data_IF_427799150903
#
_entry.id   IF_427799150903
#
_cell.length_a   1.000
_cell.length_b   1.000
_cell.length_c   1.000
_cell.angle_alpha   90.00
_cell.angle_beta   90.00
_cell.angle_gamma   90.00
#
_symmetry.space_group_name_H-M   'P 1'
#
loop_
_entity.id
_entity.type
_entity.pdbx_description
1 polymer ?
#
# COMPACT_ATOMS: atom_id res chain seq x y z
N UNK A 1 -31.05 -14.88 -29.99
CA UNK A 1 -29.48 -14.39 -29.30
C UNK A 1 -28.85 -15.00 -29.16
N UNK A 2 -27.80 -15.81 -29.81
CA UNK A 2 -26.91 -16.52 -29.50
C UNK A 2 -25.97 -16.21 -28.24
N UNK A 3 -26.69 -17.22 -26.66
CA UNK A 3 -25.82 -16.52 -25.54
C UNK A 3 -24.45 -17.03 -26.02
N UNK A 4 -23.74 -15.66 -25.41
CA UNK A 4 -21.63 -15.92 -25.65
C UNK A 4 -21.80 -16.35 -23.99
N UNK A 5 -22.22 -16.64 -23.31
CA UNK A 5 -21.62 -17.23 -22.17
C UNK A 5 -21.70 -16.10 -20.74
N UNK A 6 -21.97 -16.93 -19.73
CA UNK A 6 -21.46 -15.90 -18.82
C UNK A 6 -20.01 -16.29 -17.60
N UNK A 7 -19.09 -15.42 -17.12
CA UNK A 7 -18.37 -15.91 -16.15
C UNK A 7 -17.86 -14.98 -15.29
N UNK A 8 -17.40 -15.42 -13.95
CA UNK A 8 -16.78 -14.69 -13.02
C UNK A 8 -15.19 -15.60 -12.64
N UNK A 9 -14.65 -15.02 -12.01
CA UNK A 9 -13.50 -15.39 -11.04
C UNK A 9 -13.64 -16.91 -10.75
N UNK A 10 -14.64 -17.90 -10.62
CA UNK A 10 -14.58 -19.37 -10.20
C UNK A 10 -15.44 -19.79 -11.14
N UNK A 11 -16.25 -18.82 -12.44
CA UNK A 11 -16.73 -19.79 -13.40
C UNK A 11 -16.37 -19.22 -14.84
N UNK A 12 -16.15 -20.20 -15.88
CA UNK A 12 -15.66 -20.06 -16.84
C UNK A 12 -16.75 -20.28 -18.11
N UNK A 13 -17.69 -20.45 -17.94
CA UNK A 13 -18.90 -20.99 -18.51
C UNK A 13 -18.93 -19.42 -19.81
N UNK A 14 -17.80 -19.49 -20.66
CA UNK A 14 -17.99 -18.59 -21.93
C UNK A 14 -18.42 -19.49 -23.18
N UNK A 15 -18.32 -19.07 -24.10
CA UNK A 15 -18.47 -19.46 -25.84
C UNK A 15 -17.00 -19.74 -26.31
N UNK A 16 -16.84 -20.12 -27.27
CA UNK A 16 -15.83 -20.00 -28.47
C UNK A 16 -15.85 -18.60 -28.94
N UNK A 17 -14.62 -18.29 -29.30
CA UNK A 17 -14.21 -16.96 -29.61
C UNK A 17 -14.75 -15.58 -28.13
N UNK A 18 -15.07 -15.75 -27.37
CA UNK A 18 -15.52 -14.91 -26.52
C UNK A 18 -14.37 -15.32 -24.80
N UNK A 19 -14.14 -13.94 -24.59
CA UNK A 19 -13.40 -14.20 -22.92
C UNK A 19 -14.00 -13.51 -21.76
N UNK A 20 -13.97 -13.64 -20.46
CA UNK A 20 -14.37 -12.78 -19.90
C UNK A 20 -13.75 -11.51 -19.17
N UNK A 21 -14.59 -10.57 -19.08
CA UNK A 21 -14.09 -9.03 -18.94
C UNK A 21 -13.62 -9.05 -17.60
N UNK A 22 -14.18 -9.54 -16.19
CA UNK A 22 -13.74 -10.01 -15.20
C UNK A 22 -13.02 -10.50 -14.47
N UNK A 23 -12.22 -10.33 -13.19
CA UNK A 23 -12.00 -11.06 -12.76
C UNK A 23 -12.14 -11.02 -11.23
N UNK A 24 -13.29 -10.42 -11.31
CA UNK A 24 -14.37 -10.41 -9.40
C UNK A 24 -15.43 -11.67 -9.55
N UNK A 25 -16.14 -12.13 -9.00
CA UNK A 25 -16.98 -13.46 -8.00
C UNK A 25 -18.31 -12.78 -9.03
N UNK A 26 -18.71 -11.80 -9.22
CA UNK A 26 -19.58 -11.35 -10.05
C UNK A 26 -20.06 -11.69 -10.73
N UNK A 27 -20.85 -12.78 -11.95
CA UNK A 27 -21.23 -13.07 -12.90
C UNK A 27 -21.36 -11.91 -13.66
N UNK A 28 -20.47 -11.92 -15.53
CA UNK A 28 -21.06 -10.71 -16.22
C UNK A 28 -21.03 -11.99 -17.46
N UNK A 29 -21.38 -11.14 -18.55
CA UNK A 29 -21.88 -11.46 -20.29
C UNK A 29 -20.05 -11.50 -20.78
N UNK A 30 -20.11 -12.67 -21.09
CA UNK A 30 -18.48 -12.59 -22.04
C UNK A 30 -18.96 -11.89 -23.12
N UNK A 31 -17.59 -11.42 -23.70
CA UNK A 31 -17.02 -10.74 -24.84
C UNK A 31 -16.47 -11.07 -25.72
N UNK A 32 -16.56 -10.56 -26.92
CA UNK A 32 -15.42 -11.24 -28.02
C UNK A 32 -14.19 -11.19 -27.83
N UNK A 33 -13.23 -11.95 -28.07
CA UNK A 33 -11.93 -11.64 -27.91
C UNK A 33 -10.98 -10.49 -28.75
N UNK A 34 -11.61 -10.03 -29.19
CA UNK A 34 -11.42 -9.24 -30.23
C UNK A 34 -11.11 -7.87 -29.33
N UNK A 35 -11.77 -7.42 -28.42
CA UNK A 35 -11.85 -6.24 -27.32
C UNK A 35 -10.62 -5.90 -26.63
N UNK A 36 -10.44 -5.43 -25.88
CA UNK A 36 -8.89 -4.81 -24.87
C UNK A 36 -8.78 -5.60 -23.84
N UNK A 37 -8.62 -7.41 -24.08
CA UNK A 37 -8.24 -7.98 -23.44
C UNK A 37 -7.34 -7.32 -22.54
N UNK A 38 -7.20 -7.56 -21.45
CA UNK A 38 -5.64 -7.16 -20.83
C UNK A 38 -4.45 -8.78 -20.03
N UNK A 39 -3.79 -8.44 -19.60
CA UNK A 39 -2.61 -9.92 -19.57
C UNK A 39 -3.41 -10.60 -18.55
N UNK A 40 -3.26 -11.93 -18.23
CA UNK A 40 -3.80 -12.66 -17.63
C UNK A 40 -5.31 -12.85 -17.86
N UNK A 41 -6.38 -12.20 -18.73
CA UNK A 41 -7.57 -13.20 -19.40
C UNK A 41 -6.94 -13.73 -20.66
N UNK A 42 -7.81 -14.42 -21.20
CA UNK A 42 -7.71 -15.58 -22.36
C UNK A 42 -8.97 -15.95 -22.86
N UNK A 43 -8.44 -15.70 -24.16
CA UNK A 43 -9.53 -16.44 -25.38
C UNK A 43 -10.15 -17.80 -24.92
N UNK A 44 -11.78 -18.37 -25.05
CA UNK A 44 -12.07 -19.46 -24.89
C UNK A 44 -12.02 -19.94 -26.47
N UNK A 45 -11.15 -20.86 -26.80
CA UNK A 45 -10.89 -21.61 -28.06
C UNK A 45 -11.70 -22.56 -28.35
N UNK A 46 -12.02 -23.53 -27.20
CA UNK A 46 -13.24 -24.72 -26.54
C UNK A 46 -14.02 -23.75 -26.02
N UNK A 47 -15.73 -23.99 -26.18
CA UNK A 47 -16.83 -23.54 -24.93
C UNK A 47 -16.54 -24.04 -23.56
N UNK A 48 -16.44 -23.12 -22.41
CA UNK A 48 -15.80 -23.28 -21.14
C UNK A 48 -14.74 -23.67 -20.92
N UNK A 49 -13.85 -23.51 -21.63
CA UNK A 49 -12.24 -23.83 -21.11
C UNK A 49 -11.25 -22.69 -22.04
N UNK A 50 -10.79 -21.93 -20.90
CA UNK A 50 -9.83 -20.62 -21.32
C UNK A 50 -8.76 -21.23 -21.44
N UNK A 51 -8.03 -20.60 -22.82
CA UNK A 51 -6.74 -20.36 -23.02
C UNK A 51 -6.56 -19.28 -22.25
N UNK A 52 -5.62 -19.27 -21.48
CA UNK A 52 -4.72 -18.03 -20.27
C UNK A 52 -3.95 -17.29 -21.66
N UNK A 53 -3.76 -16.24 -21.31
CA UNK A 53 -2.97 -14.76 -22.36
C UNK A 53 -3.59 -15.00 -23.71
N UNK A 54 -4.06 -16.27 -24.14
CA UNK A 54 -4.44 -16.07 -25.57
C UNK A 54 -5.62 -15.06 -26.61
N UNK A 55 -5.36 -14.53 -27.08
CA UNK A 55 -5.68 -13.15 -27.91
C UNK A 55 -6.82 -13.37 -29.05
N UNK A 56 -6.16 -14.51 -29.74
CA UNK A 56 -7.37 -15.19 -31.01
C UNK A 56 -6.78 -16.71 -30.82
N UNK A 57 -8.34 -17.40 -31.63
CA UNK A 57 -7.94 -18.67 -31.81
C UNK A 57 -7.82 -19.08 -33.11
N UNK A 58 -7.48 -20.48 -33.56
CA UNK A 58 -7.64 -20.92 -34.77
C UNK A 58 -8.07 -22.43 -34.09
N UNK A 59 -9.32 -22.78 -34.67
CA UNK A 59 -9.83 -24.03 -34.20
C UNK A 59 -10.07 -23.79 -32.81
N UNK A 60 -9.72 -24.69 -32.05
CA UNK A 60 -9.45 -25.02 -30.72
C UNK A 60 -7.97 -24.45 -30.01
N UNK A 61 -7.31 -24.12 -30.77
CA UNK A 61 -5.86 -23.87 -30.54
C UNK A 61 -5.82 -22.35 -30.35
N UNK A 62 -4.70 -21.93 -29.30
CA UNK A 62 -3.99 -20.33 -29.60
C UNK A 62 -3.51 -20.23 -30.57
N UNK A 63 -3.78 -19.09 -31.37
CA UNK A 63 -3.02 -18.58 -32.55
C UNK A 63 -2.11 -16.78 -32.20
N UNK A 64 -2.74 -16.40 -31.60
CA UNK A 64 -1.63 -15.14 -31.01
C UNK A 64 -2.15 -14.98 -29.77
N UNK A 65 -0.90 -14.61 -28.52
CA UNK A 65 -1.16 -14.30 -27.39
C UNK A 65 -1.23 -12.78 -27.20
N UNK A 66 -1.60 -12.62 -25.84
CA UNK A 66 -1.58 -10.96 -25.56
C UNK A 66 -0.15 -10.69 -25.42
N UNK A 67 -0.02 -9.33 -25.47
CA UNK A 67 1.39 -8.96 -24.67
C UNK A 67 1.87 -9.32 -23.15
N UNK A 68 2.77 -9.63 -22.78
CA UNK A 68 3.58 -10.41 -22.15
C UNK A 68 3.39 -12.02 -21.40
N UNK A 69 3.49 -12.53 -23.08
CA UNK A 69 3.50 -14.13 -23.51
C UNK A 69 3.94 -14.43 -24.31
N UNK A 70 3.69 -16.15 -25.02
CA UNK A 70 4.27 -16.11 -26.27
C UNK A 70 4.16 -17.16 -27.03
N UNK A 71 3.72 -17.81 -27.76
CA UNK A 71 3.18 -18.73 -28.14
C UNK A 71 3.62 -20.76 -28.14
N UNK A 72 3.61 -21.05 -27.47
CA UNK A 72 4.40 -22.48 -26.96
C UNK A 72 3.41 -23.72 -27.17
N UNK A 73 3.64 -24.44 -27.87
CA UNK A 73 2.83 -25.44 -28.38
C UNK A 73 1.13 -25.00 -28.40
N UNK A 74 0.91 -24.67 -28.95
CA UNK A 74 -0.49 -23.61 -29.11
C UNK A 74 -1.40 -23.46 -27.59
N UNK A 75 -0.17 -23.12 -27.14
CA UNK A 75 -0.42 -22.51 -25.56
C UNK A 75 0.23 -21.00 -25.36
N UNK A 76 -0.16 -19.53 -24.33
CA UNK A 76 0.16 -19.11 -24.24
C UNK A 76 0.81 -19.26 -22.66
N UNK A 77 2.73 -19.09 -23.23
CA UNK A 77 3.62 -19.06 -22.13
C UNK A 77 4.03 -17.55 -21.71
N UNK A 78 4.16 -17.48 -20.43
CA UNK A 78 4.30 -16.18 -19.70
C UNK A 78 5.98 -15.62 -20.54
N UNK A 79 6.03 -14.61 -20.41
CA UNK A 79 7.31 -13.99 -20.59
C UNK A 79 8.13 -13.40 -19.30
N UNK A 80 8.83 -13.30 -18.82
CA UNK A 80 9.82 -12.81 -17.96
C UNK A 80 9.25 -11.49 -17.46
N UNK A 81 8.42 -11.13 -15.76
CA UNK A 81 7.84 -10.23 -15.21
C UNK A 81 8.49 -8.64 -15.79
N UNK A 82 7.31 -7.93 -16.62
CA UNK A 82 7.70 -7.19 -16.55
C UNK A 82 7.77 -6.51 -18.42
N UNK A 83 8.06 -7.97 -19.12
CA UNK A 83 8.32 -8.09 -20.58
C UNK A 83 6.91 -7.79 -21.27
N UNK A 84 6.79 -7.28 -22.18
CA UNK A 84 5.83 -7.48 -22.90
C UNK A 84 6.26 -8.01 -24.98
N UNK A 85 7.43 -7.93 -24.90
CA UNK A 85 7.50 -9.04 -26.05
C UNK A 85 8.67 -9.71 -25.81
N UNK A 86 8.04 -11.33 -25.87
CA UNK A 86 9.32 -12.04 -25.75
C UNK A 86 9.20 -13.24 -26.74
N UNK A 87 10.33 -14.22 -26.85
CA UNK A 87 10.42 -15.50 -27.77
C UNK A 87 10.53 -16.49 -27.24
N UNK A 88 10.31 -16.52 -25.64
CA UNK A 88 10.90 -17.49 -24.41
C UNK A 88 10.70 -16.85 -23.30
N UNK A 89 10.76 -17.56 -22.31
CA UNK A 89 10.01 -17.51 -20.59
C UNK A 89 11.34 -16.12 -20.10
N UNK A 90 12.94 -16.11 -20.67
CA UNK A 90 13.85 -15.98 -20.58
C UNK A 90 14.48 -14.82 -21.36
N UNK A 91 13.77 -14.42 -22.56
CA UNK A 91 14.30 -13.90 -23.63
C UNK A 91 13.57 -12.61 -23.84
N UNK A 92 13.52 -11.59 -23.33
CA UNK A 92 12.68 -10.77 -23.43
C UNK A 92 13.49 -9.32 -24.62
N UNK A 93 12.42 -8.94 -25.16
CA UNK A 93 12.54 -8.34 -26.41
C UNK A 93 12.50 -6.88 -26.28
N UNK A 94 11.49 -6.33 -25.64
CA UNK A 94 10.74 -5.37 -25.20
C UNK A 94 9.92 -5.27 -23.77
N UNK A 95 10.03 -4.30 -23.33
CA UNK A 95 9.51 -3.85 -22.14
C UNK A 95 8.10 -3.56 -22.19
N UNK A 96 6.93 -4.00 -21.13
CA UNK A 96 6.26 -3.38 -20.81
C UNK A 96 5.89 -1.83 -20.33
N UNK A 97 4.76 -1.28 -20.72
CA UNK A 97 4.48 0.10 -19.83
C UNK A 97 5.22 0.22 -18.52
N UNK A 98 5.92 0.93 -18.62
CA UNK A 98 6.17 1.22 -16.94
C UNK A 98 7.26 0.69 -16.35
N UNK A 99 8.36 0.02 -17.37
CA UNK A 99 9.56 -0.96 -17.04
C UNK A 99 10.31 0.06 -18.74
N UNK A 100 11.72 -0.19 -17.74
CA UNK A 100 12.97 -0.13 -18.51
C UNK A 100 13.64 -1.22 -18.71
N UNK A 101 14.48 -1.58 -20.12
CA UNK A 101 15.44 -2.54 -20.64
C UNK A 101 17.25 -2.11 -19.62
N UNK A 102 17.38 -3.10 -18.45
CA UNK A 102 18.43 -3.03 -17.93
C UNK A 102 19.10 -4.63 -17.53
N UNK A 103 20.42 -4.54 -18.31
CA UNK A 103 21.21 -5.72 -18.13
C UNK A 103 20.39 -7.18 -18.54
N UNK A 104 19.51 -6.91 -19.66
CA UNK A 104 18.63 -7.85 -20.52
C UNK A 104 17.39 -8.24 -19.56
N UNK A 105 17.04 -7.31 -18.81
CA UNK A 105 15.95 -7.68 -17.70
C UNK A 105 15.20 -6.57 -17.94
N UNK A 106 13.68 -6.25 -17.77
CA UNK A 106 12.45 -5.58 -17.55
C UNK A 106 12.80 -4.84 -16.04
N UNK A 107 13.22 -3.60 -15.42
CA UNK A 107 12.94 -3.36 -14.42
C UNK A 107 11.88 -2.25 -14.46
N UNK A 108 11.41 -2.09 -13.28
CA UNK A 108 10.36 -1.20 -13.21
C UNK A 108 10.70 0.29 -12.83
N UNK A 109 9.79 0.91 -13.59
CA UNK A 109 10.22 2.73 -13.12
C UNK A 109 9.51 2.80 -12.42
N UNK A 110 9.56 4.05 -11.56
CA UNK A 110 8.93 5.16 -10.28
C UNK A 110 8.48 5.87 -10.39
N UNK A 111 7.55 6.80 -10.14
CA UNK A 111 7.28 8.10 -9.83
C UNK A 111 7.19 8.59 -8.25
N UNK A 112 6.44 7.89 -7.85
CA UNK A 112 6.09 7.74 -6.29
C UNK A 112 5.87 6.44 -6.41
N UNK A 113 5.41 6.23 -4.76
CA UNK A 113 5.43 4.76 -4.37
C UNK A 113 4.61 3.92 -4.61
N UNK A 114 2.98 4.55 -5.03
CA UNK A 114 2.47 3.50 -5.68
C UNK A 114 2.57 2.61 -6.95
N UNK A 115 3.50 3.07 -7.15
CA UNK A 115 4.06 2.78 -8.27
C UNK A 115 4.73 1.44 -7.87
N UNK A 116 5.22 1.13 -6.62
CA UNK A 116 5.97 -0.24 -6.15
C UNK A 116 5.26 -0.78 -5.28
N UNK A 117 3.84 -0.62 -4.99
CA UNK A 117 2.78 -1.77 -4.69
C UNK A 117 2.79 -2.92 -5.35
N UNK A 118 3.46 -3.18 -6.22
CA UNK A 118 3.10 -5.34 -6.96
C UNK A 118 4.70 -5.25 -6.03
N UNK A 119 5.46 -4.88 -5.76
CA UNK A 119 6.53 -5.23 -5.22
C UNK A 119 6.84 -5.24 -3.75
N UNK A 120 6.43 -5.91 -3.40
CA UNK A 120 6.32 -6.09 -1.50
C UNK A 120 8.08 -6.07 -1.26
N UNK A 121 8.13 -5.19 -0.29
CA UNK A 121 8.71 -4.65 0.54
C UNK A 121 10.29 -3.93 -0.01
N UNK A 122 8.80 -2.86 -0.99
CA UNK A 122 10.17 -1.89 -1.99
C UNK A 122 9.17 -0.51 -1.92
N UNK A 123 9.88 1.01 -1.90
CA UNK A 123 9.53 2.01 -2.30
C UNK A 123 10.21 2.87 -3.36
N UNK A 124 9.81 3.77 -3.53
CA UNK A 124 10.17 4.41 -5.11
C UNK A 124 11.49 5.28 -4.52
N UNK A 125 12.70 4.94 -4.88
CA UNK A 125 13.69 5.86 -4.77
C UNK A 125 13.64 6.95 -6.02
N UNK A 126 13.60 7.90 -5.98
CA UNK A 126 13.02 9.11 -6.76
C UNK A 126 14.08 9.73 -7.84
N UNK A 127 15.40 9.73 -7.04
CA UNK A 127 16.32 10.16 -7.62
C UNK A 127 16.78 8.95 -8.49
N UNK A 128 16.94 7.48 -8.69
CA UNK A 128 16.66 6.43 -9.56
C UNK A 128 15.90 6.24 -10.58
N UNK A 129 14.55 6.38 -9.78
CA UNK A 129 13.32 5.92 -10.53
C UNK A 129 13.34 4.47 -10.31
N UNK A 130 13.76 3.84 -9.22
CA UNK A 130 13.48 2.53 -8.98
C UNK A 130 12.68 2.21 -7.90
N UNK A 131 12.20 0.73 -7.78
CA UNK A 131 11.45 0.57 -6.93
C UNK A 131 12.88 -0.16 -5.91
N UNK A 132 13.12 0.23 -4.91
CA UNK A 132 14.15 -0.49 -3.89
C UNK A 132 13.56 -1.02 -3.06
N UNK A 133 14.67 -2.06 -2.54
CA UNK A 133 13.88 -2.87 -1.40
C UNK A 133 14.07 -1.92 -0.43
N UNK A 134 13.34 -1.89 0.70
CA UNK A 134 13.01 -1.59 2.04
C UNK A 134 14.33 -1.81 3.16
N UNK A 135 14.78 -1.25 4.16
CA UNK A 135 15.94 -1.95 4.79
C UNK A 135 15.61 -3.29 5.55
N UNK A 136 16.31 -3.57 6.17
CA UNK A 136 16.04 -5.13 7.51
C UNK A 136 15.07 -4.45 8.15
N UNK A 137 14.40 -5.87 8.30
CA UNK A 137 13.25 -6.11 9.27
C UNK A 137 11.72 -4.72 8.88
N UNK A 138 11.88 -4.08 7.81
CA UNK A 138 10.62 -3.39 7.19
C UNK A 138 10.04 -3.83 6.61
N UNK A 139 8.31 -4.01 6.15
CA UNK A 139 7.39 -4.57 5.47
C UNK A 139 7.11 -3.69 4.60
N UNK A 140 6.83 -2.99 5.11
CA UNK A 140 6.07 -1.39 4.05
C UNK A 140 7.33 -0.13 4.70
N UNK A 141 8.02 0.53 3.69
CA UNK A 141 8.82 1.60 3.81
C UNK A 141 8.22 2.68 2.92
N UNK A 142 8.75 4.24 3.14
CA UNK A 142 8.72 5.17 2.25
C UNK A 142 9.72 5.68 1.55
N UNK A 143 10.67 5.27 2.25
CA UNK A 143 11.92 5.53 1.79
C UNK A 143 13.40 4.32 2.53
N UNK A 144 13.87 4.92 2.19
CA UNK A 144 15.89 3.61 2.67
C UNK A 144 15.79 3.90 4.23
N UNK A 145 15.14 4.73 5.19
CA UNK A 145 15.19 4.82 6.25
C UNK A 145 13.81 5.77 7.13
N UNK A 146 12.96 5.53 6.17
CA UNK A 146 11.41 5.53 6.91
C UNK A 146 10.68 4.60 6.98
N UNK A 147 10.29 3.75 7.65
CA UNK A 147 9.46 2.34 7.67
C UNK A 147 8.13 2.75 8.09
N UNK A 148 7.12 2.93 7.58
CA UNK A 148 5.86 2.49 8.01
C UNK A 148 5.78 1.11 8.20
N UNK A 149 5.91 0.11 8.35
CA UNK A 149 5.37 -0.84 9.00
C UNK A 149 6.84 -2.17 9.15
N UNK A 150 7.48 -2.26 10.23
CA UNK A 150 7.96 -3.23 10.61
C UNK A 150 7.63 -4.96 10.46
N UNK A 151 8.50 -5.63 10.07
CA UNK A 151 8.22 -6.94 10.56
C UNK A 151 7.80 -7.42 12.08
N UNK A 152 6.49 -7.85 12.10
CA UNK A 152 5.82 -7.43 14.01
C UNK A 152 6.14 -8.65 14.08
N UNK A 153 7.08 -9.73 13.69
CA UNK A 153 7.62 -11.05 14.16
C UNK A 153 8.60 -10.92 15.27
N UNK A 154 9.10 -9.79 14.71
CA UNK A 154 10.56 -9.76 15.18
C UNK A 154 10.90 -8.45 16.08
N UNK A 155 10.32 -7.27 15.22
CA UNK A 155 10.42 -5.73 15.72
C UNK A 155 9.19 -4.87 15.40
N UNK A 156 9.20 -3.75 16.82
CA UNK A 156 7.98 -3.11 16.37
C UNK A 156 8.67 -1.63 15.90
N UNK A 157 7.02 -1.22 15.26
CA UNK A 157 7.44 0.02 14.30
C UNK A 157 7.50 1.31 15.41
N UNK A 158 8.11 2.08 15.35
CA UNK A 158 8.19 3.73 16.05
C UNK A 158 7.26 4.44 15.20
N UNK A 159 7.06 5.85 16.42
CA UNK A 159 6.11 6.77 15.46
C UNK A 159 6.99 7.87 14.20
N UNK A 160 8.33 7.64 14.44
CA UNK A 160 9.40 8.29 13.80
C UNK A 160 9.69 7.32 12.44
N UNK A 161 8.85 5.91 12.06
CA UNK A 161 9.46 5.52 11.20
C UNK A 161 10.59 4.50 11.20
N UNK A 162 11.14 4.36 12.77
CA UNK A 162 11.81 3.03 12.38
C UNK A 162 11.37 1.91 13.64
N UNK A 163 12.50 0.84 13.02
CA UNK A 163 12.28 -0.50 13.71
C UNK A 163 13.28 -0.82 14.92
N UNK A 164 12.25 -1.18 16.15
CA UNK A 164 13.06 -1.31 17.29
C UNK A 164 12.92 -3.06 17.86
N UNK A 165 13.85 -3.53 18.59
CA UNK A 165 13.60 -5.20 18.94
C UNK A 165 12.27 -4.99 19.69
N UNK A 166 11.62 -6.27 19.05
CA UNK A 166 9.91 -6.65 20.08
C UNK A 166 10.64 -6.89 21.25
N UNK A 167 9.44 -6.96 22.06
CA UNK A 167 9.84 -7.36 23.46
C UNK A 167 8.82 -8.53 23.62
N UNK A 168 9.33 -9.76 24.45
CA UNK A 168 8.52 -10.99 24.76
C UNK A 168 8.11 -10.81 25.99
N UNK A 169 7.11 -10.93 26.24
CA UNK A 169 6.05 -11.05 27.58
C UNK A 169 5.70 -9.34 28.25
N UNK A 170 5.05 -8.91 27.28
CA UNK A 170 4.50 -7.63 27.60
C UNK A 170 3.57 -7.92 28.15
N UNK A 171 3.25 -6.67 29.43
CA UNK A 171 2.04 -6.72 30.34
C UNK A 171 1.13 -5.20 30.12
N UNK A 172 -0.15 -5.44 30.00
CA UNK A 172 -0.69 -4.17 29.78
C UNK A 172 -0.36 -3.03 30.98
N UNK A 173 -0.68 -2.31 30.06
CA UNK A 173 0.04 -0.83 30.42
C UNK A 173 2.14 -0.20 30.38
N UNK A 174 2.59 -1.28 29.78
CA UNK A 174 3.79 -1.12 29.21
C UNK A 174 3.94 -1.03 27.44
N UNK A 175 5.04 -0.28 26.91
CA UNK A 175 5.80 -0.27 25.77
C UNK A 175 6.88 -0.92 25.54
N UNK A 176 7.38 -1.46 24.28
CA UNK A 176 8.10 -2.14 23.98
C UNK A 176 9.20 -0.35 23.79
N UNK A 177 10.09 -0.55 24.45
CA UNK A 177 11.33 0.86 24.49
C UNK A 177 12.81 -0.21 24.32
N UNK A 178 13.19 -0.44 22.63
CA UNK A 178 14.22 -1.01 21.72
C UNK A 178 14.08 -2.51 22.87
N UNK A 179 13.27 -2.91 22.83
CA UNK A 179 13.27 -4.91 23.18
C UNK A 179 13.02 -4.93 24.73
N UNK A 180 13.04 -3.52 25.56
CA UNK A 180 12.76 -3.70 26.80
C UNK A 180 11.47 -3.17 27.10
N UNK A 181 10.46 -4.05 27.94
CA UNK A 181 9.39 -3.72 28.73
C UNK A 181 9.11 -2.35 29.83
N UNK A 182 8.62 -1.26 28.97
CA UNK A 182 8.99 -0.04 29.98
C UNK A 182 7.24 0.60 30.44
N UNK A 183 7.02 1.00 31.50
CA UNK A 183 6.13 1.79 31.83
C UNK A 183 5.22 2.76 30.75
N UNK A 184 3.99 2.75 30.41
CA UNK A 184 3.48 3.61 29.36
C UNK A 184 3.76 5.13 30.37
N UNK A 185 4.20 6.25 29.16
CA UNK A 185 4.03 7.64 29.82
C UNK A 185 3.47 8.82 28.68
N UNK A 186 3.51 9.71 28.92
CA UNK A 186 3.81 10.64 27.58
C UNK A 186 4.91 10.76 26.88
N UNK A 187 4.80 10.95 25.32
CA UNK A 187 5.90 10.68 24.33
C UNK A 187 6.29 9.41 24.13
N UNK A 188 5.44 7.78 24.59
CA UNK A 188 5.93 7.28 24.01
C UNK A 188 6.31 7.13 22.42
N UNK A 189 7.26 6.10 22.04
CA UNK A 189 7.16 6.20 20.26
C UNK A 189 6.98 4.89 19.67
N UNK A 190 5.85 4.25 20.62
CA UNK A 190 5.95 2.76 20.29
C UNK A 190 4.33 2.92 20.94
N UNK A 191 3.02 1.42 20.33
CA UNK A 191 2.37 1.37 20.63
C UNK A 191 2.20 0.84 22.47
N UNK A 192 1.15 1.61 23.45
CA UNK A 192 1.57 0.59 24.65
C UNK A 192 0.73 -0.33 24.07
N UNK A 193 0.47 -1.16 25.38
CA UNK A 193 0.11 -2.54 25.58
C UNK A 193 -1.26 -2.10 25.99
N UNK A 194 -2.67 -2.45 25.83
CA UNK A 194 -3.68 -2.17 26.71
C UNK A 194 -4.81 -3.41 26.14
N UNK A 195 -4.78 -4.56 26.57
CA UNK A 195 -5.46 -5.52 26.42
C UNK A 195 -5.12 -5.68 24.13
N UNK A 196 -5.62 -5.92 23.74
CA UNK A 196 -5.91 -6.19 22.14
C UNK A 196 -5.80 -4.21 21.31
N UNK A 197 -6.23 -3.58 22.49
CA UNK A 197 -6.40 -2.04 21.87
C UNK A 197 -5.00 -1.36 21.09
N UNK A 198 -4.99 -1.08 19.92
CA UNK A 198 -4.04 -0.51 18.94
C UNK A 198 -3.88 0.67 19.43
N UNK A 199 -2.44 1.42 18.76
CA UNK A 199 -2.26 2.58 19.01
C UNK A 199 -2.41 3.42 20.52
N UNK A 200 -2.36 2.76 21.49
CA UNK A 200 -2.90 3.46 22.63
C UNK A 200 -1.18 4.45 22.75
N UNK A 201 -1.42 5.13 23.32
CA UNK A 201 -0.20 6.13 24.21
C UNK A 201 -0.05 5.67 25.48
N UNK A 202 -1.31 6.03 26.12
CA UNK A 202 -1.77 5.14 27.59
C UNK A 202 -2.95 4.30 27.42
N UNK A 203 -2.83 3.53 28.56
CA UNK A 203 -3.97 2.79 29.13
C UNK A 203 -4.95 3.58 29.79
N UNK A 204 -6.60 3.47 29.40
CA UNK A 204 -7.77 3.61 30.66
C UNK A 204 -7.27 2.98 31.86
N UNK A 205 -8.00 3.19 33.21
CA UNK A 205 -8.05 2.65 34.27
C UNK A 205 -8.18 0.94 34.48
N UNK A 206 -8.58 0.65 33.44
CA UNK A 206 -8.96 -1.09 33.64
C UNK A 206 -7.43 -1.54 32.72
N UNK A 207 -6.70 -0.62 32.32
CA UNK A 207 -5.70 -1.35 31.13
C UNK A 207 -5.88 -2.20 29.52
N UNK A 208 -7.36 -1.88 29.53
CA UNK A 208 -7.85 -3.09 28.57
C UNK A 208 -8.15 -1.89 26.89
N UNK A 209 -8.05 -0.78 27.19
CA UNK A 209 -8.33 0.10 26.04
C UNK A 209 -7.59 1.55 26.61
N UNK A 210 -7.52 2.27 25.35
CA UNK A 210 -6.87 3.45 25.34
C UNK A 210 -7.27 4.40 25.79
N UNK A 211 -6.37 5.31 27.01
CA UNK A 211 -6.88 6.08 27.70
C UNK A 211 -6.91 7.71 26.57
N UNK A 212 -5.34 7.49 25.59
CA UNK A 212 -5.01 8.82 25.09
C UNK A 212 -4.46 7.76 23.60
N UNK A 213 -4.32 8.27 22.40
CA UNK A 213 -3.98 7.65 21.26
C UNK A 213 -2.46 7.89 20.77
N UNK A 214 -1.68 7.57 20.32
CA UNK A 214 -0.28 7.78 19.73
C UNK A 214 -0.57 9.06 18.89
N UNK A 215 0.60 9.90 18.43
CA UNK A 215 0.44 10.85 17.32
C UNK A 215 -0.20 10.50 16.16
N UNK A 216 -0.94 11.72 15.40
CA UNK A 216 -1.83 11.06 14.22
C UNK A 216 -3.30 10.53 13.94
N UNK A 217 -3.34 9.39 15.47
CA UNK A 217 -4.58 8.64 15.53
C UNK A 217 -5.19 9.26 16.42
N UNK A 218 -6.73 9.32 16.11
CA UNK A 218 -7.98 9.48 16.81
C UNK A 218 -8.84 8.36 17.36
N UNK A 219 -9.58 8.56 18.19
CA UNK A 219 -10.53 7.47 18.50
C UNK A 219 -11.17 7.97 17.57
N UNK A 220 -12.13 6.70 17.15
CA UNK A 220 -12.93 6.42 16.66
C UNK A 220 -14.53 6.27 17.20
N UNK A 221 -15.38 6.42 16.52
CA UNK A 221 -16.77 5.88 17.54
C UNK A 221 -17.05 4.99 18.28
N UNK A 222 -16.20 3.89 18.35
CA UNK A 222 -15.65 2.77 19.01
C UNK A 222 -15.06 2.83 20.30
N UNK A 223 -14.63 4.63 20.47
CA UNK A 223 -13.66 4.38 21.66
C UNK A 223 -12.05 3.85 21.44
N UNK A 224 -12.00 3.41 19.86
CA UNK A 224 -10.58 2.74 19.81
C UNK A 224 -9.77 3.79 18.92
N UNK A 225 -8.70 3.74 19.50
CA UNK A 225 -7.30 4.75 18.45
C UNK A 225 -7.16 3.73 17.38
N UNK A 226 -8.23 4.47 16.28
CA UNK A 226 -7.64 3.38 14.86
C UNK A 226 -7.86 4.65 13.75
N UNK A 227 -8.57 5.69 14.05
CA UNK A 227 -8.99 6.29 12.58
C UNK A 227 -7.48 7.46 12.35
N UNK A 228 -7.53 7.84 11.69
CA UNK A 228 -6.17 9.15 11.44
C UNK A 228 -6.82 10.30 11.84
N UNK A 229 -5.78 11.19 11.98
CA UNK A 229 -6.27 12.31 11.75
C UNK A 229 -5.82 12.91 10.58
N UNK A 230 -6.55 14.19 10.26
CA UNK A 230 -6.72 14.79 9.22
C UNK A 230 -5.55 14.79 8.38
N UNK A 231 -5.02 15.03 7.21
CA UNK A 231 -3.70 15.14 6.74
C UNK A 231 -3.27 13.70 6.77
N UNK A 232 -3.25 12.69 7.56
CA UNK A 232 -2.76 11.15 7.85
C UNK A 232 -3.56 10.29 7.06
N UNK A 233 -2.96 8.97 6.42
CA UNK A 233 -4.03 7.74 6.23
C UNK A 233 -3.26 6.59 6.83
N UNK A 234 -3.75 5.98 6.66
CA UNK A 234 -3.61 3.97 7.78
C UNK A 234 -2.35 3.70 6.61
N UNK A 235 -1.16 3.35 7.11
CA UNK A 235 -0.47 2.26 6.19
C UNK A 235 0.71 1.74 7.20
N UNK A 236 0.26 0.23 7.75
CA UNK A 236 0.39 -0.88 8.35
C UNK A 236 -1.14 -0.84 9.40
N UNK A 237 -0.31 -0.81 10.68
CA UNK A 237 -1.19 -0.78 11.93
C UNK A 237 -1.20 1.09 12.33
N UNK A 238 0.14 2.07 11.93
CA UNK A 238 -0.38 3.15 12.00
C UNK A 238 -0.61 4.34 11.00
N UNK A 239 -0.83 6.02 11.14
CA UNK A 239 -1.19 6.67 10.52
C UNK A 239 0.08 7.19 10.28
N UNK A 240 0.00 7.68 8.82
CA UNK A 240 1.51 8.03 8.60
C UNK A 240 0.65 9.27 7.24
N UNK A 241 1.87 10.30 7.26
CA UNK A 241 1.35 11.51 6.64
C UNK A 241 0.91 11.34 4.92
N UNK A 242 -0.02 11.51 4.93
CA UNK A 242 -0.77 11.57 3.16
C UNK A 242 0.39 12.03 2.20
N UNK A 243 0.72 11.76 1.21
CA UNK A 243 1.68 11.85 0.12
C UNK A 243 0.89 12.11 -0.78
N UNK A 244 -0.27 12.68 -1.25
CA UNK A 244 -0.93 13.24 -1.82
C UNK A 244 -0.92 14.76 -2.34
N UNK A 245 0.28 15.19 -1.84
CA UNK A 245 0.67 16.60 -1.72
C UNK A 245 1.50 16.89 -3.17
N UNK A 246 1.02 17.32 -4.34
CA UNK A 246 1.94 17.85 -5.22
C UNK A 246 2.89 19.45 -4.96
N UNK A 247 4.26 19.00 -4.56
CA UNK A 247 5.38 19.62 -5.19
C UNK A 247 5.69 19.42 -6.21
N UNK A 248 5.73 19.22 -7.41
CA UNK A 248 6.68 19.68 -8.54
C UNK A 248 7.21 20.85 -7.55
N UNK A 249 9.13 20.52 -8.01
CA UNK A 249 10.04 21.85 -7.38
C UNK A 249 10.22 22.27 -5.87
N UNK A 250 10.86 20.46 -4.62
CA UNK A 250 11.60 21.09 -3.91
C UNK A 250 12.51 20.21 -3.48
N UNK A 251 13.51 20.45 -4.68
CA UNK A 251 15.33 20.00 -4.05
C UNK A 251 15.71 20.50 -2.79
N UNK A 252 15.93 19.41 -2.06
CA UNK A 252 16.34 19.59 -0.93
C UNK A 252 16.26 18.91 0.58
N UNK A 253 16.65 17.76 0.64
CA UNK A 253 17.63 17.71 1.96
C UNK A 253 17.19 17.27 3.03
N UNK A 254 16.89 16.16 4.05
CA UNK A 254 16.66 15.34 4.72
C UNK A 254 16.02 16.44 5.94
N UNK A 255 15.54 16.71 6.59
CA UNK A 255 15.08 16.95 7.91
C UNK A 255 13.43 16.86 8.13
N UNK A 256 12.88 15.79 8.73
CA UNK A 256 11.47 15.55 8.91
C UNK A 256 11.32 16.24 10.52
N UNK A 257 11.76 17.67 10.48
CA UNK A 257 11.64 18.38 11.83
C UNK A 257 10.20 18.99 12.43
N UNK A 258 9.49 18.62 13.22
CA UNK A 258 8.36 18.67 13.59
C UNK A 258 7.58 20.09 13.14
N UNK A 259 6.41 19.74 12.91
CA UNK A 259 5.55 20.99 13.47
C UNK A 259 4.01 20.57 13.92
N UNK A 260 4.81 21.23 15.35
CA UNK A 260 3.50 21.22 16.37
C UNK A 260 3.01 22.57 16.46
N UNK A 261 3.46 23.44 15.41
CA UNK A 261 3.23 25.12 16.50
C UNK A 261 2.11 25.63 15.50
N UNK A 262 1.16 24.82 14.78
CA UNK A 262 -0.23 25.76 14.41
C UNK A 262 -1.25 25.80 15.60
N UNK A 263 -1.20 24.75 16.50
CA UNK A 263 -2.39 24.76 17.46
C UNK A 263 -2.22 25.97 18.47
N UNK A 264 -1.04 25.97 19.17
CA UNK A 264 -0.88 26.70 20.18
C UNK A 264 -0.53 27.57 20.42
N UNK A 265 -0.58 28.77 19.46
CA UNK A 265 -0.04 29.94 18.82
C UNK A 265 -2.06 30.32 18.90
N UNK A 266 -2.72 29.55 17.75
CA UNK A 266 -4.02 30.44 18.37
C UNK A 266 -4.43 30.09 19.39
N UNK A 267 -4.61 29.19 20.50
CA UNK A 267 -5.13 29.24 21.84
C UNK A 267 -4.51 30.49 22.64
N UNK A 268 -3.08 30.38 22.44
CA UNK A 268 -2.51 31.37 22.74
C UNK A 268 -3.00 32.86 22.78
N UNK A 269 -3.06 33.32 21.56
CA UNK A 269 -4.19 34.88 21.05
C UNK A 269 -5.34 34.67 21.08
N UNK A 270 -6.32 33.90 21.44
CA UNK A 270 -7.21 34.25 21.99
C UNK A 270 -7.18 34.17 23.22
N UNK A 271 -6.79 33.16 24.30
CA UNK A 271 -6.85 34.18 25.62
C UNK A 271 -6.20 35.07 25.87
N UNK A 272 -5.27 35.23 25.36
CA UNK A 272 -4.55 36.87 25.75
C UNK A 272 -5.46 37.93 25.30
N UNK A 273 -5.93 38.23 24.29
CA UNK A 273 -6.71 39.12 23.71
C UNK A 273 -7.96 39.06 24.40
N UNK A 274 -8.63 38.31 24.89
CA UNK A 274 -9.62 38.04 25.95
C UNK A 274 -9.41 38.97 26.97
N UNK A 275 -8.59 38.18 27.98
CA UNK A 275 -7.75 39.14 29.13
C UNK A 275 -7.82 40.60 28.90
N UNK A 276 -6.88 40.79 27.98
CA UNK A 276 -6.87 42.46 27.76
C UNK A 276 -7.86 43.33 27.75
N UNK A 277 -8.96 42.68 26.57
CA UNK A 277 -10.36 43.55 26.41
C UNK A 277 -11.32 43.17 28.10
N UNK A 278 -11.20 42.65 28.60
CA UNK A 278 -11.64 42.76 30.15
C UNK A 278 -10.65 43.69 31.05
N UNK A 279 -9.74 43.56 31.10
CA UNK A 279 -9.19 44.49 31.79
C UNK A 279 -9.25 45.86 31.28
N UNK A 280 -9.56 46.35 30.47
CA UNK A 280 -9.45 47.65 29.60
C UNK A 280 -11.50 48.58 29.98
N UNK A 281 -11.99 47.49 29.98
CA UNK A 281 -13.40 47.68 30.25
C UNK A 281 -13.75 48.31 31.65
N UNK A 282 -12.64 47.40 32.42
CA UNK A 282 -13.00 47.64 33.93
C UNK A 282 -12.53 49.65 34.89
N UNK A 283 -12.06 50.03 33.63
CA UNK A 283 -10.96 51.22 34.02
C UNK A 283 -11.99 52.48 33.15
N UNK A 284 -13.61 52.60 33.02
CA UNK A 284 -14.29 53.77 32.81
C UNK A 284 -15.50 53.24 33.88
#
# INVERSE_FOLDING_TARGET
MSTTGTCSKGNTNCKSDHFCPTTDTASVICIPCTENMKFGQGCYCVDDTVITNCKTCSGDNCSKCLPGAFLSNNFCDSCAKGCSECTGANTCQKCADGFTMEGGTCVRICDNNQDCEDEALTFCQISSKRCVRCSAHCDICSSATFCNACDGSTHITTIHGTCTVLCMGMNDGNYCKDGSPTACAEGIDSACQCGVAGNCASCDTASNGCETCLPNVIKGNDGRCKDCAVGFKPIGNMCWPDQQGSEANKIGTGAIVGIVVGVLVVVGAVGGGLAYYFIRKGKK
#
